data_IF_471533458966
#
_entry.id   IF_471533458966
#
_cell.length_a   1.000
_cell.length_b   1.000
_cell.length_c   1.000
_cell.angle_alpha   90.00
_cell.angle_beta   90.00
_cell.angle_gamma   90.00
#
_symmetry.space_group_name_H-M   'P 1'
#
loop_
_entity.id
_entity.type
_entity.pdbx_description
1 polymer ?
#
# COMPACT_ATOMS: atom_id res chain seq x y z
N UNK A 1 13.27 -15.76 -7.37
CA UNK A 1 11.90 -15.22 -7.39
C UNK A 1 11.72 -14.52 -6.03
N UNK A 2 11.09 -13.23 -6.06
CA UNK A 2 10.90 -12.31 -5.06
C UNK A 2 10.08 -13.11 -4.79
N UNK A 3 9.75 -13.15 -2.93
CA UNK A 3 8.44 -13.69 -2.65
C UNK A 3 7.16 -12.99 -2.56
N UNK A 4 6.18 -13.03 -2.52
CA UNK A 4 4.68 -12.19 -2.38
C UNK A 4 4.47 -11.49 -1.56
N UNK A 5 4.00 -9.83 -1.20
CA UNK A 5 3.80 -9.71 -0.45
C UNK A 5 2.18 -9.68 0.12
N UNK A 6 1.59 -10.40 1.03
CA UNK A 6 0.66 -10.41 1.81
C UNK A 6 0.19 -8.97 2.64
N UNK A 7 -0.68 -8.50 3.11
CA UNK A 7 -0.92 -8.01 3.79
C UNK A 7 -2.46 -7.81 4.71
N UNK A 8 -2.54 -8.61 5.82
CA UNK A 8 -3.46 -9.25 6.36
C UNK A 8 -4.90 -8.14 6.67
N UNK A 9 -6.36 -8.68 6.53
CA UNK A 9 -7.14 -7.78 7.12
C UNK A 9 -7.22 -7.62 8.67
N UNK A 10 -7.26 -6.17 9.10
CA UNK A 10 -7.38 -5.85 10.42
C UNK A 10 -8.72 -6.25 11.33
N UNK A 11 -8.71 -7.21 12.24
CA UNK A 11 -10.51 -7.57 12.59
C UNK A 11 -11.07 -6.42 13.67
N UNK A 12 -10.19 -5.98 14.24
CA UNK A 12 -10.28 -4.94 15.60
C UNK A 12 -10.94 -3.41 15.11
N UNK A 13 -10.19 -2.85 13.92
CA UNK A 13 -10.64 -1.56 13.28
C UNK A 13 -12.02 -1.39 12.68
N UNK A 14 -12.51 -0.72 12.86
CA UNK A 14 -14.10 0.08 11.59
C UNK A 14 -13.59 1.69 11.45
N UNK A 15 -12.57 1.53 10.43
CA UNK A 15 -12.12 2.71 9.97
C UNK A 15 -13.22 3.62 8.99
N UNK A 16 -13.58 4.77 8.63
CA UNK A 16 -14.60 4.68 8.00
C UNK A 16 -13.58 5.69 6.66
N UNK A 17 -13.84 6.01 5.52
CA UNK A 17 -13.00 6.63 4.65
C UNK A 17 -12.34 7.74 5.11
N UNK A 18 -13.17 8.44 5.95
CA UNK A 18 -11.87 9.97 6.24
C UNK A 18 -11.18 9.96 7.08
N UNK A 19 -11.78 8.49 8.30
CA UNK A 19 -10.30 8.31 9.11
C UNK A 19 -9.32 7.58 8.28
N UNK A 20 -9.37 7.02 7.41
CA UNK A 20 -8.67 6.30 6.31
C UNK A 20 -7.66 7.51 5.61
N UNK A 21 -8.53 8.63 5.31
CA UNK A 21 -8.09 9.58 4.52
C UNK A 21 -7.14 10.12 5.30
N UNK A 22 -7.29 10.46 6.76
CA UNK A 22 -6.24 11.63 7.88
C UNK A 22 -5.40 10.08 7.68
N UNK A 23 -5.46 9.14 7.63
CA UNK A 23 -4.32 8.14 8.62
C UNK A 23 -3.36 7.64 7.34
N UNK A 24 -4.03 7.47 6.08
CA UNK A 24 -3.10 7.60 5.25
C UNK A 24 -2.41 8.95 4.85
N UNK A 25 -3.00 10.23 5.12
CA UNK A 25 -1.93 11.23 5.20
C UNK A 25 -0.70 11.48 6.44
N UNK A 26 -1.03 10.90 7.44
CA UNK A 26 -0.58 10.76 8.67
C UNK A 26 0.93 9.65 8.07
N UNK A 27 0.46 8.33 7.62
CA UNK A 27 1.84 7.39 7.23
C UNK A 27 2.61 8.19 6.13
N UNK A 28 2.25 8.41 5.01
CA UNK A 28 2.75 9.07 3.84
C UNK A 28 3.45 9.98 4.43
N UNK A 29 3.62 11.03 5.43
CA UNK A 29 4.14 11.87 5.74
C UNK A 29 5.49 11.19 6.64
N UNK A 30 5.07 9.85 7.55
CA UNK A 30 6.15 9.23 8.05
C UNK A 30 6.82 8.90 7.40
N UNK A 31 6.53 8.08 6.19
CA UNK A 31 7.28 7.64 4.83
C UNK A 31 8.44 8.72 4.58
N UNK A 32 7.63 10.03 4.04
CA UNK A 32 8.33 10.87 3.45
C UNK A 32 9.74 11.41 4.69
N UNK A 33 9.38 11.58 5.92
CA UNK A 33 10.59 11.77 6.67
C UNK A 33 11.35 10.59 6.54
N UNK A 34 11.41 9.82 7.00
CA UNK A 34 11.82 8.18 6.75
C UNK A 34 13.16 8.44 5.51
N UNK A 35 12.44 8.77 4.50
CA UNK A 35 12.67 8.68 3.13
C UNK A 35 13.97 9.78 3.06
N UNK A 36 13.54 11.58 3.75
CA UNK A 36 14.27 12.15 3.52
C UNK A 36 15.78 11.76 4.42
N UNK A 37 15.35 11.15 5.96
CA UNK A 37 16.61 10.91 6.69
C UNK A 37 17.44 9.75 5.87
N UNK A 38 16.87 8.80 5.61
CA UNK A 38 17.75 8.10 4.47
C UNK A 38 18.24 8.89 3.03
N UNK A 39 18.10 9.41 2.40
CA UNK A 39 18.43 10.02 1.11
C UNK A 39 19.83 10.08 1.13
N UNK A 40 20.60 10.22 1.90
CA UNK A 40 22.08 10.74 1.72
C UNK A 40 22.75 9.41 1.56
N UNK A 41 22.30 8.03 1.64
CA UNK A 41 22.72 6.61 1.71
C UNK A 41 21.78 6.16 0.55
N UNK A 42 20.95 6.59 -0.03
CA UNK A 42 19.82 5.77 -1.45
C UNK A 42 21.47 5.41 -2.62
N UNK A 43 22.13 6.16 -2.48
CA UNK A 43 23.22 5.65 -3.57
C UNK A 43 24.29 4.37 -3.28
N UNK A 44 24.32 4.55 -2.22
CA UNK A 44 25.07 2.79 -1.99
C UNK A 44 25.22 1.86 -2.25
N UNK A 45 25.88 1.40 -2.28
CA UNK A 45 25.91 -0.31 -2.67
C UNK A 45 25.48 -1.03 -1.84
N UNK A 46 25.25 -1.81 -1.99
CA UNK A 46 24.73 -2.98 -1.00
C UNK A 46 25.92 -3.29 0.17
N UNK A 47 27.01 -3.56 -0.25
CA UNK A 47 28.12 -3.60 0.43
C UNK A 47 28.50 -2.82 1.32
N UNK A 48 28.31 -1.04 0.87
CA UNK A 48 28.74 -0.07 1.44
C UNK A 48 27.57 0.03 2.20
N UNK A 49 26.64 0.45 2.07
CA UNK A 49 25.61 0.05 3.08
C UNK A 49 25.60 -0.96 4.42
N UNK A 50 25.80 -1.88 4.00
CA UNK A 50 26.40 -2.30 5.53
C UNK A 50 27.49 -2.51 6.51
N UNK A 51 28.25 -1.74 5.38
CA UNK A 51 29.11 -0.90 6.99
C UNK A 51 28.99 0.37 7.20
N UNK A 52 27.60 0.96 7.45
CA UNK A 52 27.15 1.81 8.22
C UNK A 52 25.86 1.76 8.80
N UNK A 53 25.92 1.82 9.94
CA UNK A 53 24.95 1.08 10.69
C UNK A 53 23.49 2.12 10.87
N UNK A 54 24.21 3.46 11.06
CA UNK A 54 22.94 4.57 10.70
C UNK A 54 22.17 4.42 9.47
N UNK A 55 22.49 4.61 7.93
CA UNK A 55 21.99 3.91 7.20
C UNK A 55 20.92 2.89 7.02
N UNK A 56 21.71 1.71 7.96
CA UNK A 56 20.53 0.37 7.99
C UNK A 56 19.38 0.36 8.75
N UNK A 57 19.77 1.30 10.18
CA UNK A 57 18.13 1.88 10.64
C UNK A 57 17.56 2.19 10.13
N UNK A 58 17.83 3.65 9.21
CA UNK A 58 16.94 4.50 8.44
C UNK A 58 16.80 3.76 7.68
N UNK A 59 17.18 2.98 7.00
CA UNK A 59 16.18 1.66 5.57
C UNK A 59 15.46 0.61 6.31
N UNK A 60 15.38 0.87 7.59
CA UNK A 60 14.57 0.04 8.52
C UNK A 60 13.55 0.46 8.31
N UNK A 61 13.67 1.93 9.34
CA UNK A 61 12.25 2.88 9.34
C UNK A 61 11.28 2.91 7.81
N UNK A 62 12.47 3.56 6.60
CA UNK A 62 11.22 3.11 5.63
C UNK A 62 10.76 1.97 4.94
N UNK A 63 11.12 1.10 5.58
CA UNK A 63 10.30 -0.11 4.93
C UNK A 63 9.47 -0.52 6.11
N UNK A 64 9.54 -0.23 7.42
CA UNK A 64 8.26 -0.25 8.19
C UNK A 64 6.89 0.96 7.66
N UNK A 65 7.57 2.17 6.88
CA UNK A 65 6.37 3.13 7.00
C UNK A 65 5.68 2.83 5.67
N UNK A 66 6.30 2.01 4.26
CA UNK A 66 6.29 2.00 3.43
C UNK A 66 4.98 0.91 3.68
N UNK A 67 5.29 0.18 4.75
CA UNK A 67 4.08 -0.96 5.04
C UNK A 67 2.95 -0.61 6.00
N UNK A 68 3.23 0.41 6.89
CA UNK A 68 2.55 1.39 7.63
C UNK A 68 1.61 2.04 6.20
N UNK A 69 1.89 2.77 5.22
CA UNK A 69 0.85 3.14 4.59
C UNK A 69 -0.16 2.08 3.39
N UNK A 70 0.82 1.37 2.99
CA UNK A 70 0.33 0.04 2.38
C UNK A 70 -0.99 -0.73 3.46
N UNK A 71 -0.51 -0.76 4.97
CA UNK A 71 -1.90 -1.90 5.77
C UNK A 71 -2.50 -1.02 5.50
N UNK A 72 -2.58 0.66 5.85
CA UNK A 72 -3.90 1.19 5.75
C UNK A 72 -4.59 1.12 4.49
N UNK A 73 -4.42 1.39 3.59
CA UNK A 73 -4.70 1.11 2.58
C UNK A 73 -5.64 -0.25 1.97
N UNK A 74 -4.85 -1.19 2.61
CA UNK A 74 -5.31 -2.80 2.37
C UNK A 74 -6.58 -2.68 3.59
N UNK A 75 -6.39 -2.12 4.49
CA UNK A 75 -7.72 -2.49 5.63
C UNK A 75 -8.67 -1.74 5.25
N UNK A 76 -8.58 -0.50 4.87
CA UNK A 76 -9.64 0.33 4.03
C UNK A 76 -10.42 -0.51 3.05
N UNK A 77 -9.86 -0.99 1.86
CA UNK A 77 -10.15 -2.23 0.68
C UNK A 77 -11.02 -3.10 1.57
N UNK A 78 -10.73 -3.94 2.23
CA UNK A 78 -11.50 -4.67 3.22
C UNK A 78 -12.84 -4.28 4.05
N UNK A 79 -13.04 -3.18 4.43
CA UNK A 79 -13.90 -2.09 4.92
C UNK A 79 -14.97 -2.55 3.94
N UNK A 80 -14.20 -1.49 2.80
CA UNK A 80 -15.60 -1.85 1.88
C UNK A 80 -16.02 -2.42 0.93
N UNK A 81 -14.99 -3.90 0.74
CA UNK A 81 -16.14 -4.95 0.48
C UNK A 81 -16.94 -5.63 1.47
N UNK A 82 -16.46 -5.77 2.66
CA UNK A 82 -17.83 -6.33 3.87
C UNK A 82 -18.96 -4.69 3.98
N UNK A 83 -18.71 -3.50 4.17
CA UNK A 83 -19.49 -2.68 4.74
C UNK A 83 -20.42 -1.70 3.22
N UNK A 84 -19.87 -2.18 2.33
CA UNK A 84 -20.15 -0.95 0.78
C UNK A 84 -20.85 -1.75 -0.37
N UNK A 85 -20.49 -3.13 0.00
CA UNK A 85 -20.43 -4.03 -0.60
C UNK A 85 -19.66 -4.27 -2.12
N UNK A 86 -18.36 -3.55 -1.76
CA UNK A 86 -17.58 -3.79 -3.16
C UNK A 86 -16.86 -5.22 -3.59
N UNK A 87 -16.97 -5.59 -4.35
CA UNK A 87 -16.71 -6.43 -4.88
C UNK A 87 -14.99 -6.61 -5.32
N UNK A 88 -14.06 -7.10 -4.35
CA UNK A 88 -12.58 -6.27 -4.32
C UNK A 88 -11.89 -7.84 -5.11
N UNK A 89 -12.59 -8.34 -5.30
CA UNK A 89 -11.52 -9.01 -6.50
C UNK A 89 -12.10 -8.50 -8.04
N UNK A 90 -13.14 -7.80 -8.19
CA UNK A 90 -13.17 -7.40 -9.30
C UNK A 90 -12.61 -6.17 -9.83
N UNK A 91 -12.46 -4.93 -8.34
CA UNK A 91 -11.12 -4.20 -8.03
C UNK A 91 -9.69 -4.52 -8.42
N UNK A 92 -9.34 -5.54 -7.90
CA UNK A 92 -8.33 -5.62 -8.81
C UNK A 92 -8.19 -6.19 -9.69
N UNK A 93 -9.19 -6.97 -10.86
CA UNK A 93 -8.79 -7.14 -12.01
C UNK A 93 -9.21 -5.92 -12.86
N UNK A 94 -9.95 -4.72 -11.97
CA UNK A 94 -9.23 -3.50 -12.70
C UNK A 94 -8.26 -2.59 -12.65
N UNK A 95 -7.59 -3.04 -11.75
CA UNK A 95 -6.61 -2.29 -11.35
C UNK A 95 -5.06 -2.90 -11.96
N UNK A 96 -5.37 -4.18 -12.40
CA UNK A 96 -4.34 -4.72 -13.39
C UNK A 96 -4.51 -4.31 -14.38
N UNK A 97 -6.09 -4.17 -15.29
CA UNK A 97 -6.37 -3.54 -16.56
C UNK A 97 -5.77 -2.43 -16.54
N UNK A 98 -6.08 -1.40 -15.66
CA UNK A 98 -5.98 -0.02 -15.58
C UNK A 98 -3.81 -0.28 -15.69
N UNK A 99 -3.34 -0.63 -15.03
CA UNK A 99 -1.68 -0.90 -15.41
C UNK A 99 -1.23 -1.10 -16.35
N UNK A 100 -2.10 -2.21 -16.94
CA UNK A 100 -2.01 -2.79 -17.98
C UNK A 100 -1.90 -1.61 -19.48
N UNK A 101 -2.65 -0.91 -19.44
CA UNK A 101 -2.94 0.32 -20.27
C UNK A 101 -2.30 1.39 -20.33
N UNK A 102 -1.75 1.68 -19.32
CA UNK A 102 -0.55 2.81 -18.73
C UNK A 102 0.80 1.86 -18.99
N UNK A 103 0.74 0.89 -19.41
CA UNK A 103 1.81 0.38 -20.69
C UNK A 103 2.81 -0.30 -19.21
N UNK A 104 2.52 0.11 -17.69
CA UNK A 104 3.61 -1.04 -16.78
C UNK A 104 3.35 -2.59 -17.23
N UNK A 105 4.60 -2.83 -16.99
CA UNK A 105 5.50 -4.19 -17.17
C UNK A 105 4.85 -5.00 -15.75
N UNK A 106 4.60 -5.89 -15.42
CA UNK A 106 4.72 -7.22 -14.59
C UNK A 106 4.80 -8.62 -14.47
N UNK A 107 4.84 -9.64 -13.85
CA UNK A 107 4.61 -10.84 -13.89
C UNK A 107 2.95 -11.62 -14.05
N UNK A 108 2.59 -11.17 -15.62
CA UNK A 108 1.25 -11.74 -15.87
C UNK A 108 1.21 -13.60 -15.53
N UNK A 109 2.18 -14.25 -15.32
CA UNK A 109 2.34 -15.48 -14.72
C UNK A 109 1.20 -15.77 -13.50
N UNK A 110 1.69 -14.39 -12.71
CA UNK A 110 1.04 -14.52 -10.69
C UNK A 110 -0.58 -14.53 -10.93
N UNK A 111 -1.00 -14.75 -10.45
CA UNK A 111 -2.52 -14.93 -10.06
C UNK A 111 -2.30 -13.64 -8.99
N UNK A 112 -2.26 -12.26 -8.72
CA UNK A 112 -2.71 -11.45 -8.05
C UNK A 112 -4.51 -11.30 -7.93
N UNK A 113 -4.71 -11.46 -6.63
CA UNK A 113 -6.30 -11.76 -6.27
C UNK A 113 -6.05 -11.45 -4.44
N UNK A 114 -7.59 -11.35 -4.10
CA UNK A 114 -7.58 -10.95 -2.34
C UNK A 114 -7.50 -12.65 -2.08
N UNK A 115 -6.95 -13.10 -1.01
CA UNK A 115 -7.03 -14.28 -0.90
C UNK A 115 -7.65 -14.85 0.56
N UNK A 116 -8.68 -15.24 1.13
CA UNK A 116 -9.25 -15.30 1.92
C UNK A 116 -9.12 -16.81 2.37
N UNK A 117 -8.08 -17.09 3.68
CA UNK A 117 -7.47 -18.21 4.38
C UNK A 117 -8.23 -18.48 5.48
N UNK A 118 -9.81 -19.67 5.41
CA UNK A 118 -9.94 -20.07 6.75
C UNK A 118 -8.78 -20.52 7.98
N UNK A 119 -8.94 -19.81 8.72
CA UNK A 119 -8.40 -19.60 10.61
C UNK A 119 -10.03 -20.22 10.99
N UNK A 120 -9.40 -21.84 11.56
CA UNK A 120 -10.32 -22.08 12.83
C UNK A 120 -10.42 -21.84 14.06
N UNK A 121 -9.32 -20.82 14.59
CA UNK A 121 -9.59 -20.46 15.98
C UNK A 121 -10.12 -18.58 15.67
N UNK A 122 -9.49 -18.20 14.66
CA UNK A 122 -9.83 -16.66 14.67
C UNK A 122 -10.74 -16.37 13.32
N UNK A 123 -10.77 -16.89 12.85
CA UNK A 123 -11.74 -16.44 11.72
C UNK A 123 -11.29 -16.26 10.36
N UNK A 124 -11.87 -15.81 8.89
CA UNK A 124 -11.06 -15.91 7.74
C UNK A 124 -10.15 -14.86 7.47
N UNK A 125 -8.56 -14.63 6.95
CA UNK A 125 -7.90 -13.64 7.15
C UNK A 125 -7.97 -13.44 5.63
N UNK A 126 -8.12 -12.52 5.82
CA UNK A 126 -8.08 -12.03 3.87
C UNK A 126 -6.71 -11.19 3.34
N UNK A 127 -5.99 -11.54 2.43
CA UNK A 127 -4.63 -11.25 2.06
C UNK A 127 -4.53 -10.59 0.68
N UNK A 128 -4.42 -9.45 0.11
CA UNK A 128 -3.99 -9.21 -0.51
C UNK A 128 -2.09 -9.51 -1.31
N UNK A 129 -2.25 -9.84 -2.92
CA UNK A 129 -1.08 -9.62 -2.87
C UNK A 129 -0.89 -8.63 -4.60
N UNK A 130 0.10 -7.65 -5.10
CA UNK A 130 0.19 -6.80 -5.75
C UNK A 130 1.45 -6.61 -6.97
N UNK A 131 1.18 -6.95 -7.75
CA UNK A 131 2.66 -7.32 -8.50
C UNK A 131 3.88 -6.24 -8.57
N UNK A 132 5.00 -7.07 -8.86
CA UNK A 132 5.95 -5.98 -8.62
C UNK A 132 6.38 -5.09 -10.00
N UNK A 133 6.09 -3.86 -10.32
CA UNK A 133 6.09 -3.07 -11.83
C UNK A 133 7.79 -3.22 -11.70
N UNK A 134 8.14 -3.28 -13.49
CA UNK A 134 9.55 -2.94 -13.45
C UNK A 134 9.54 -1.92 -14.06
N UNK A 135 9.77 -1.02 -13.24
CA UNK A 135 10.06 0.17 -13.63
C UNK A 135 11.21 0.57 -13.35
N UNK A 136 12.10 1.47 -14.48
CA UNK A 136 13.20 2.26 -14.46
C UNK A 136 13.22 3.31 -14.49
N UNK A 137 14.50 3.18 -13.45
CA UNK A 137 14.46 5.33 -12.92
C UNK A 137 14.26 5.59 -11.60
N UNK A 138 13.04 4.71 -11.01
CA UNK A 138 12.10 5.07 -9.92
C UNK A 138 13.17 5.25 -8.28
N UNK A 139 13.24 6.10 -7.76
CA UNK A 139 13.39 6.42 -6.60
C UNK A 139 12.38 6.30 -5.31
N UNK A 140 12.86 6.79 -4.35
CA UNK A 140 12.50 6.27 -2.61
C UNK A 140 11.38 8.00 -3.00
N UNK A 141 12.44 8.81 -2.59
CA UNK A 141 11.77 10.36 -3.39
C UNK A 141 10.23 10.06 -4.52
N UNK A 142 10.70 9.95 -5.72
CA UNK A 142 9.31 10.03 -6.43
C UNK A 142 8.33 8.78 -5.88
N UNK A 143 8.60 8.05 -5.35
CA UNK A 143 7.67 6.65 -4.59
C UNK A 143 6.76 7.78 -4.00
N UNK A 144 7.50 8.77 -3.19
CA UNK A 144 6.74 9.07 -1.96
C UNK A 144 5.79 10.64 -2.64
N UNK A 145 6.11 10.95 -3.78
CA UNK A 145 5.84 11.98 -4.35
C UNK A 145 4.41 11.22 -5.48
N UNK A 146 4.46 10.01 -5.81
CA UNK A 146 3.56 9.55 -6.44
C UNK A 146 1.93 8.74 -5.22
N UNK A 147 2.83 8.31 -4.57
CA UNK A 147 2.08 8.09 -3.21
C UNK A 147 1.44 9.36 -2.68
N UNK A 148 1.30 10.50 -2.69
CA UNK A 148 0.95 11.63 -1.88
C UNK A 148 0.14 12.60 -3.33
N UNK A 149 0.49 12.29 -4.90
CA UNK A 149 -0.39 12.16 -5.91
C UNK A 149 -1.83 11.38 -5.57
N UNK A 150 -1.39 10.12 -5.34
CA UNK A 150 -2.83 9.41 -5.35
C UNK A 150 -3.73 9.06 -4.27
N UNK A 151 -3.30 9.99 -2.88
CA UNK A 151 -3.70 10.45 -2.15
C UNK A 151 -4.54 11.78 -2.18
N UNK A 152 -3.84 12.49 -3.09
CA UNK A 152 -4.64 13.74 -3.97
C UNK A 152 -5.66 13.19 -4.59
N UNK A 153 -5.66 12.17 -5.45
CA UNK A 153 -6.98 11.79 -6.14
C UNK A 153 -7.87 10.68 -5.32
N UNK A 154 -7.56 10.03 -4.14
CA UNK A 154 -8.33 9.70 -3.36
C UNK A 154 -9.66 10.74 -2.51
N UNK A 155 -8.55 11.77 -2.28
CA UNK A 155 -9.26 13.26 -1.64
C UNK A 155 -10.44 13.85 -2.31
N UNK A 156 -10.17 13.67 -4.23
CA UNK A 156 -11.15 13.98 -4.95
C UNK A 156 -12.20 13.31 -5.15
N UNK A 157 -12.09 12.14 -4.76
CA UNK A 157 -13.70 11.01 -5.10
C UNK A 157 -14.20 11.26 -3.44
N UNK A 158 -13.53 11.58 -2.51
CA UNK A 158 -13.91 11.73 -0.96
C UNK A 158 -14.50 13.04 -0.87
N UNK A 159 -14.50 14.00 -1.72
CA UNK A 159 -14.46 15.37 -1.09
C UNK A 159 -15.07 16.08 -2.63
N UNK A 160 -14.62 16.46 -3.77
CA UNK A 160 -14.92 17.41 -4.88
C UNK A 160 -16.12 16.50 -5.56
N UNK A 161 -16.13 15.20 -5.48
CA UNK A 161 -16.84 14.05 -6.45
C UNK A 161 -18.08 14.16 -5.66
N UNK A 162 -18.04 13.58 -4.32
CA UNK A 162 -19.20 13.76 -3.12
C UNK A 162 -19.73 15.44 -3.17
N UNK A 163 -19.09 16.68 -3.38
CA UNK A 163 -20.07 17.83 -2.98
C UNK A 163 -19.29 18.46 -1.79
N UNK A 164 -18.81 17.97 -1.02
CA UNK A 164 -18.17 17.89 -0.10
C UNK A 164 -17.79 19.67 0.50
N UNK A 165 -17.68 20.31 -0.30
CA UNK A 165 -17.24 21.81 -0.09
C UNK A 165 -18.71 22.71 -0.91
N UNK A 166 -19.42 21.98 -0.70
CA UNK A 166 -20.93 22.68 -1.52
C UNK A 166 -20.61 22.80 -3.48
N UNK A 167 -19.64 22.10 -3.69
CA UNK A 167 -19.46 21.87 -5.56
C UNK A 167 -20.91 20.93 -5.76
N UNK A 168 -21.13 20.88 -7.08
CA UNK A 168 -22.31 19.83 -8.03
C UNK A 168 -21.73 18.84 -7.30
N UNK A 169 -22.29 17.38 -6.98
CA UNK A 169 -22.22 16.03 -6.89
C UNK A 169 -22.23 15.53 -8.33
N UNK A 170 -20.99 15.24 -8.87
CA UNK A 170 -20.41 14.71 -10.03
C UNK A 170 -20.84 13.46 -10.34
N UNK A 171 -20.96 12.10 -9.29
CA UNK A 171 -20.68 10.83 -9.08
C UNK A 171 -21.79 11.05 -8.40
N UNK A 172 -22.35 9.23 -8.11
CA UNK A 172 -22.98 8.41 -7.30
C UNK A 172 -22.26 8.24 -6.21
N UNK A 173 -23.26 7.79 -5.23
CA UNK A 173 -22.29 7.01 -4.07
C UNK A 173 -21.26 6.13 -4.14
N UNK A 174 -22.30 4.87 -5.21
CA UNK A 174 -21.45 4.00 -5.96
C UNK A 174 -19.89 3.90 -6.60
N UNK A 175 -20.25 5.07 -7.36
CA UNK A 175 -19.04 5.44 -8.30
C UNK A 175 -17.59 6.28 -6.97
N UNK A 176 -18.22 6.82 -6.70
CA UNK A 176 -17.52 7.65 -5.70
C UNK A 176 -16.77 6.04 -4.80
N UNK A 177 -17.68 5.14 -3.89
CA UNK A 177 -17.13 4.16 -3.53
C UNK A 177 -15.79 3.40 -3.90
N UNK A 178 -16.38 3.23 -5.60
CA UNK A 178 -15.27 2.20 -6.32
C UNK A 178 -14.21 3.41 -6.57
N UNK A 179 -14.03 4.17 -6.92
CA UNK A 179 -13.27 5.47 -7.18
C UNK A 179 -12.06 5.49 -6.19
N UNK A 180 -12.39 5.38 -4.74
CA UNK A 180 -11.83 5.35 -4.10
C UNK A 180 -11.14 4.35 -3.55
N UNK A 181 -12.04 3.21 -3.75
CA UNK A 181 -11.14 2.09 -3.46
C UNK A 181 -10.06 1.71 -4.43
N UNK A 182 -10.07 2.00 -5.92
CA UNK A 182 -9.24 1.91 -6.92
C UNK A 182 -8.05 2.92 -6.13
N UNK A 183 -8.45 4.12 -5.81
CA UNK A 183 -7.03 4.93 -5.21
C UNK A 183 -6.49 4.54 -4.37
N UNK A 184 -7.01 3.66 -3.04
CA UNK A 184 -6.31 2.87 -2.05
C UNK A 184 -5.22 1.53 -2.87
N UNK A 185 -5.95 1.38 -4.01
CA UNK A 185 -5.28 0.48 -4.36
C UNK A 185 -3.69 0.59 -5.43
N UNK A 186 -3.97 2.00 -5.73
CA UNK A 186 -2.95 2.62 -6.39
C UNK A 186 -1.52 3.10 -5.62
N UNK A 187 -1.89 3.77 -4.35
CA UNK A 187 -1.25 3.88 -2.97
C UNK A 187 -0.27 2.46 -2.60
N UNK A 188 -1.28 1.91 -2.15
CA UNK A 188 -0.94 0.25 -1.95
C UNK A 188 0.23 -0.20 -2.85
N UNK A 189 -0.26 -0.80 -4.61
CA UNK A 189 0.72 -0.70 -5.67
C UNK A 189 2.41 -0.42 -5.31
N UNK A 190 2.15 1.11 -5.15
CA UNK A 190 3.30 2.16 -5.20
C UNK A 190 4.00 1.58 -4.02
N UNK A 191 3.73 1.21 -2.58
CA UNK A 191 4.49 0.81 -1.44
C UNK A 191 4.97 -0.73 -1.77
N UNK A 192 3.93 -1.35 -2.39
CA UNK A 192 4.70 -2.90 -2.63
C UNK A 192 6.05 -2.87 -3.80
N UNK A 193 5.26 -1.96 -4.68
CA UNK A 193 6.23 -1.98 -5.90
C UNK A 193 7.65 -1.34 -5.44
N UNK A 194 7.59 -0.54 -4.53
CA UNK A 194 8.97 0.11 -3.72
C UNK A 194 9.13 -1.18 -3.17
N UNK A 195 8.83 -1.90 -1.87
CA UNK A 195 9.11 -3.00 -1.19
C UNK A 195 10.00 -3.78 -2.04
N UNK A 196 9.62 -3.99 -3.32
CA UNK A 196 10.41 -5.32 -4.16
C UNK A 196 11.60 -4.61 -4.93
N UNK A 197 11.60 -3.12 -5.01
CA UNK A 197 12.97 -2.81 -5.38
C UNK A 197 13.82 -2.72 -4.53
N UNK A 198 13.41 -2.26 -3.71
CA UNK A 198 14.54 -2.66 -2.15
C UNK A 198 14.93 -3.84 -1.54
N UNK A 199 13.94 -4.47 -1.86
CA UNK A 199 14.57 -6.59 -1.87
C UNK A 199 15.49 -6.37 -2.75
N UNK A 200 15.59 -6.24 -3.63
CA UNK A 200 16.51 -6.69 -5.43
C UNK A 200 17.84 -5.72 -4.60
N UNK A 201 17.66 -4.85 -4.27
CA UNK A 201 18.31 -3.62 -4.42
C UNK A 201 19.54 -4.27 -3.11
N UNK A 202 18.75 -4.27 -2.07
CA UNK A 202 19.28 -4.13 -0.91
C UNK A 202 19.36 -5.87 -0.15
N UNK A 203 18.94 -6.64 -0.93
CA UNK A 203 18.51 -7.94 -0.16
C UNK A 203 17.81 -7.89 0.93
N UNK A 204 17.01 -7.04 1.14
CA UNK A 204 15.51 -7.59 2.14
C UNK A 204 15.26 -8.25 2.07
N UNK A 205 14.87 -9.06 3.11
CA UNK A 205 14.09 -10.20 3.40
C UNK A 205 12.55 -10.06 3.55
N UNK A 206 11.76 -10.34 2.55
CA UNK A 206 10.12 -9.69 2.56
C UNK A 206 9.72 -10.36 3.59
N UNK A 207 9.67 -11.40 3.54
CA UNK A 207 8.71 -12.67 4.45
C UNK A 207 9.11 -11.90 5.82
N UNK A 208 10.48 -12.22 6.52
CA UNK A 208 10.57 -11.36 7.84
C UNK A 208 10.29 -9.95 7.99
N UNK A 209 10.35 -9.52 6.65
CA UNK A 209 10.10 -7.63 7.13
C UNK A 209 7.78 -8.13 7.34
N UNK A 210 7.47 -8.56 6.84
CA UNK A 210 6.22 -9.04 6.50
C UNK A 210 6.13 -9.51 8.14
N UNK A 211 6.67 -10.23 8.52
CA UNK A 211 6.27 -10.84 9.49
C UNK A 211 6.57 -10.64 10.60
N UNK A 212 7.68 -9.44 10.45
CA UNK A 212 7.58 -8.16 11.88
C UNK A 212 7.03 -7.15 11.92
N UNK A 213 5.95 -6.78 10.68
CA UNK A 213 5.11 -6.14 10.54
C UNK A 213 4.00 -6.45 11.33
N UNK A 214 3.43 -7.72 10.93
CA UNK A 214 2.24 -8.23 11.50
C UNK A 214 2.12 -8.61 12.79
N UNK A 215 3.52 -9.48 13.44
CA UNK A 215 3.82 -9.06 14.93
C UNK A 215 3.05 -7.63 15.78
N UNK A 216 3.75 -6.67 14.69
CA UNK A 216 3.66 -5.17 15.42
C UNK A 216 2.12 -4.88 15.52
N UNK A 217 1.77 -5.12 14.56
CA UNK A 217 0.09 -5.15 14.59
C UNK A 217 -1.08 -5.59 15.07
N UNK A 218 -0.22 -7.57 15.52
CA UNK A 218 -0.70 -7.75 16.42
C UNK A 218 -0.69 -7.29 18.23
N UNK A 219 0.30 -7.00 18.45
CA UNK A 219 0.59 -6.39 19.87
C UNK A 219 -0.08 -5.31 19.57
N UNK A 220 -0.36 -4.16 18.94
CA UNK A 220 -1.14 -2.97 18.94
C UNK A 220 -2.61 -3.70 19.15
N UNK A 221 -2.86 -4.74 18.99
CA UNK A 221 -4.55 -5.44 18.75
C UNK A 221 -5.36 -5.45 18.24
N UNK A 222 -4.66 -4.86 16.80
CA UNK A 222 -5.15 -4.61 15.08
C UNK A 222 -5.85 -5.95 14.79
N UNK A 223 -5.38 -7.10 15.30
CA UNK A 223 -5.15 -8.34 14.73
C UNK A 223 -5.94 -9.56 15.35
#
# INVERSE_FOLDING_TARGET
MLEAIYLPKLRYLTPTLDSTLLKAMEEAGELARAVLNFMPWEKLSPAELKEQTEAIALLADVKEELLDVAQTCVTMIFVMEDSFGIDADSLIGEHLAKLADKGYAYDTSQNYRITTTPNRQDGNYKYISLPHLRLENVTLLTTVCKIQEEIGELTQFLGKHAGASGEQARLDPDEVNRGAALELLDIAQCCFTMMYILAGRYAVNIAELVAGHVNKLQRRGYC
#
